data_IF_453928149839
#
_entry.id   IF_453928149839
#
_cell.length_a   1.000
_cell.length_b   1.000
_cell.length_c   1.000
_cell.angle_alpha   90.00
_cell.angle_beta   90.00
_cell.angle_gamma   90.00
#
_symmetry.space_group_name_H-M   'P 1'
#
loop_
_entity.id
_entity.type
_entity.pdbx_description
1 polymer ?
#
# COMPACT_ATOMS: atom_id res chain seq x y z
N UNK A 1 16.25 5.83 -15.28
CA UNK A 1 14.81 5.78 -14.63
C UNK A 1 15.27 6.48 -13.33
N UNK A 2 15.32 7.72 -12.64
CA UNK A 2 15.60 8.08 -11.10
C UNK A 2 14.37 8.00 -10.82
N UNK A 3 14.92 7.51 -8.76
CA UNK A 3 13.73 7.69 -8.23
C UNK A 3 14.11 8.58 -7.00
N UNK A 4 13.57 8.96 -6.60
CA UNK A 4 13.85 10.50 -5.57
C UNK A 4 12.61 10.39 -4.25
N UNK A 5 13.02 10.33 -3.06
CA UNK A 5 12.09 10.72 -1.84
C UNK A 5 11.90 11.78 -2.17
N UNK A 6 11.11 12.37 -1.81
CA UNK A 6 10.74 13.88 -1.53
C UNK A 6 9.50 14.11 -0.34
N UNK A 7 9.81 15.39 0.33
CA UNK A 7 8.38 15.54 1.53
C UNK A 7 7.52 16.49 0.73
N UNK A 8 5.99 16.35 1.62
CA UNK A 8 4.75 16.50 0.97
C UNK A 8 4.58 17.91 0.20
N UNK A 9 5.28 18.76 0.78
CA UNK A 9 4.89 19.92 0.49
C UNK A 9 6.20 20.31 -1.04
N UNK A 10 7.32 19.68 -1.53
CA UNK A 10 8.01 19.86 -2.47
C UNK A 10 7.56 19.52 -3.74
N UNK A 11 6.57 18.05 -3.26
CA UNK A 11 5.99 16.72 -3.82
C UNK A 11 4.50 17.75 -4.66
N UNK A 12 3.32 19.02 -3.42
CA UNK A 12 2.74 19.52 -3.76
C UNK A 12 2.91 21.06 -4.43
N UNK A 13 4.21 21.07 -4.62
CA UNK A 13 4.80 22.38 -5.23
C UNK A 13 5.10 22.12 -6.56
N UNK A 14 5.70 20.52 -6.67
CA UNK A 14 6.15 20.10 -8.12
C UNK A 14 4.76 19.79 -9.11
N UNK A 15 4.08 19.35 -8.26
CA UNK A 15 2.68 19.00 -9.03
C UNK A 15 1.92 20.35 -9.58
N UNK A 16 2.19 21.30 -8.69
CA UNK A 16 1.24 22.83 -8.95
C UNK A 16 2.26 23.13 -10.15
N UNK A 17 3.56 23.12 -10.56
CA UNK A 17 4.11 23.32 -11.59
C UNK A 17 4.10 22.91 -12.76
N UNK A 18 4.01 21.29 -12.75
CA UNK A 18 2.97 20.36 -13.83
C UNK A 18 2.13 20.67 -14.42
N UNK A 19 0.82 21.24 -13.45
CA UNK A 19 -0.33 21.77 -13.88
C UNK A 19 -0.34 23.10 -14.40
N UNK A 20 0.46 24.16 -13.97
CA UNK A 20 0.87 25.44 -14.72
C UNK A 20 1.09 24.35 -16.23
N UNK A 21 2.00 24.39 -16.47
CA UNK A 21 2.47 23.92 -17.69
C UNK A 21 1.45 23.32 -18.90
N UNK A 22 -0.08 23.06 -18.13
CA UNK A 22 -1.19 22.60 -18.79
C UNK A 22 -0.72 21.04 -19.11
N UNK A 23 0.04 20.06 -18.06
CA UNK A 23 -0.22 18.77 -17.79
C UNK A 23 -1.15 18.42 -16.94
N UNK A 24 -2.08 17.38 -17.35
CA UNK A 24 -3.32 16.41 -16.66
C UNK A 24 -2.57 15.35 -16.20
N UNK A 25 -2.67 14.62 -14.82
CA UNK A 25 -2.17 13.46 -14.79
C UNK A 25 -3.07 12.59 -14.75
N UNK A 26 -2.72 11.09 -15.50
CA UNK A 26 -3.46 10.32 -15.18
C UNK A 26 -3.58 9.34 -13.38
N UNK A 27 -4.72 9.01 -12.57
CA UNK A 27 -4.79 8.94 -11.38
C UNK A 27 -5.05 7.43 -10.86
N UNK A 28 -3.99 6.22 -10.48
CA UNK A 28 -4.58 5.47 -10.21
C UNK A 28 -4.41 4.76 -8.51
N UNK A 29 -5.69 4.81 -8.06
CA UNK A 29 -5.84 4.32 -6.61
C UNK A 29 -5.42 2.98 -6.24
N UNK A 30 -5.16 2.11 -6.85
CA UNK A 30 -5.03 0.60 -6.46
C UNK A 30 -3.66 0.98 -6.37
N UNK A 31 -2.83 1.73 -6.90
CA UNK A 31 -0.67 2.25 -6.59
C UNK A 31 -0.53 3.32 -6.13
N UNK A 32 -1.62 4.40 -5.63
CA UNK A 32 -1.55 5.31 -5.32
C UNK A 32 -0.50 6.42 -6.48
N UNK A 33 -0.78 6.27 -7.04
CA UNK A 33 0.04 6.74 -8.40
C UNK A 33 -0.35 8.00 -9.54
N UNK A 34 0.36 8.99 -9.43
CA UNK A 34 0.22 9.81 -10.81
C UNK A 34 1.08 9.60 -11.24
N UNK A 35 0.43 9.88 -12.72
CA UNK A 35 1.73 9.85 -14.42
C UNK A 35 1.18 10.73 -15.12
N UNK A 36 2.15 11.87 -15.79
CA UNK A 36 1.98 12.63 -16.93
C UNK A 36 2.36 12.10 -17.99
N UNK A 37 2.06 12.62 -19.38
CA UNK A 37 2.31 12.37 -19.85
C UNK A 37 2.69 13.40 -21.34
N UNK A 38 3.33 13.51 -22.40
CA UNK A 38 3.16 14.25 -23.20
C UNK A 38 2.21 14.16 -24.05
N UNK A 39 1.91 14.83 -25.06
CA UNK A 39 1.24 14.66 -26.62
C UNK A 39 1.05 13.65 -27.18
N UNK A 40 2.60 12.97 -26.73
CA UNK A 40 2.51 11.54 -27.60
C UNK A 40 2.43 10.14 -26.75
N UNK A 41 2.02 10.50 -25.70
CA UNK A 41 1.48 9.44 -24.48
C UNK A 41 2.88 8.70 -24.06
N UNK A 42 4.29 9.37 -24.23
CA UNK A 42 5.04 9.03 -23.77
C UNK A 42 5.00 9.48 -22.17
N UNK A 43 5.48 8.47 -21.16
CA UNK A 43 5.51 9.16 -19.61
C UNK A 43 6.40 9.79 -19.86
N UNK A 44 6.43 11.45 -18.68
CA UNK A 44 7.59 12.20 -18.48
C UNK A 44 7.51 12.03 -17.27
N UNK A 45 6.69 11.99 -15.98
CA UNK A 45 7.14 11.73 -14.90
C UNK A 45 6.12 11.21 -13.84
N UNK A 46 6.19 10.36 -12.89
CA UNK A 46 5.68 9.48 -11.91
C UNK A 46 5.41 9.97 -10.36
N UNK A 47 4.60 10.23 -9.34
CA UNK A 47 4.59 10.27 -8.39
C UNK A 47 3.55 9.13 -7.48
N UNK A 48 4.40 8.50 -6.91
CA UNK A 48 3.70 7.12 -5.61
C UNK A 48 3.35 8.85 -4.69
N UNK A 49 2.24 9.01 -4.23
CA UNK A 49 1.61 9.56 -3.17
C UNK A 49 2.34 8.77 -1.78
N UNK A 50 2.44 9.70 -0.89
CA UNK A 50 2.76 9.13 0.69
C UNK A 50 0.82 9.24 1.13
N UNK A 51 1.13 8.06 2.12
CA UNK A 51 -0.64 8.28 2.83
C UNK A 51 -1.20 9.50 3.17
N UNK A 52 0.14 10.68 3.15
CA UNK A 52 -0.08 11.77 3.97
C UNK A 52 -1.06 12.79 2.76
N UNK A 53 -0.66 12.49 1.83
CA UNK A 53 -1.19 13.45 0.31
C UNK A 53 -2.23 12.82 -0.09
N UNK A 54 -3.40 13.63 -0.38
CA UNK A 54 -5.02 13.33 -1.43
C UNK A 54 -4.67 14.06 -2.41
N UNK A 55 -5.24 13.07 -3.45
CA UNK A 55 -5.45 13.70 -4.68
C UNK A 55 -7.20 13.44 -5.21
N UNK A 56 -7.75 14.79 -5.08
CA UNK A 56 -8.85 14.95 -5.74
C UNK A 56 -9.35 14.72 -7.00
N UNK A 57 -9.90 13.49 -7.98
CA UNK A 57 -9.76 13.60 -8.79
C UNK A 57 -10.91 14.88 -10.04
N UNK A 58 -11.52 15.28 -9.07
CA UNK A 58 -12.82 15.88 -9.48
C UNK A 58 -12.34 17.54 -9.93
N UNK A 59 -11.58 18.09 -9.16
CA UNK A 59 -10.70 19.34 -9.28
C UNK A 59 -9.26 19.03 -9.54
N UNK A 60 -8.82 17.95 -9.59
CA UNK A 60 -7.05 17.58 -10.05
C UNK A 60 -6.43 18.25 -8.96
N UNK A 61 -6.30 18.13 -7.90
CA UNK A 61 -5.70 19.05 -6.75
C UNK A 61 -5.33 17.95 -5.78
N UNK A 62 -3.53 18.34 -5.61
CA UNK A 62 -2.67 17.09 -4.88
C UNK A 62 -2.92 18.38 -3.36
N UNK A 63 -3.33 17.79 -2.09
CA UNK A 63 -3.13 18.80 -1.00
C UNK A 63 -2.73 17.49 0.26
N UNK A 64 -2.55 18.11 1.09
CA UNK A 64 -2.52 18.06 2.89
C UNK A 64 -3.57 17.61 3.26
N UNK A 65 -4.14 16.85 3.70
CA UNK A 65 -5.45 16.91 4.24
C UNK A 65 -4.58 16.85 6.00
N UNK A 66 -6.26 17.65 6.89
CA UNK A 66 -5.79 18.21 8.37
C UNK A 66 -5.70 16.75 8.86
N UNK A 67 -6.40 15.83 8.62
CA UNK A 67 -6.04 14.83 9.49
C UNK A 67 -6.45 13.26 8.52
N UNK A 68 -5.58 12.19 8.75
CA UNK A 68 -5.41 11.01 7.86
C UNK A 68 -5.62 9.82 8.39
N UNK A 69 -6.15 9.19 8.50
CA UNK A 69 -6.53 7.63 9.12
C UNK A 69 -6.69 6.41 8.13
N UNK A 70 -5.95 5.84 8.32
CA UNK A 70 -5.47 4.44 7.50
C UNK A 70 -5.02 3.31 7.82
N UNK A 71 -5.71 1.90 7.39
CA UNK A 71 -5.28 0.89 7.69
C UNK A 71 -4.04 0.21 6.75
N UNK A 72 -3.18 -0.81 7.77
CA UNK A 72 -1.85 -1.40 7.06
C UNK A 72 -2.32 -2.89 7.62
N UNK A 73 -2.55 -3.52 6.54
CA UNK A 73 -2.95 -5.40 6.81
C UNK A 73 -1.50 -6.17 5.66
N UNK A 74 -1.01 -6.61 6.57
CA UNK A 74 0.52 -7.23 6.31
C UNK A 74 0.25 -8.56 6.68
N UNK A 75 -0.28 -9.69 5.34
CA UNK A 75 -0.45 -10.83 5.51
C UNK A 75 0.72 -11.78 4.69
N UNK A 76 1.19 -13.05 4.97
CA UNK A 76 2.25 -13.67 5.00
C UNK A 76 1.71 -15.43 5.14
N UNK A 77 2.13 -16.37 4.99
CA UNK A 77 1.42 -17.66 5.22
C UNK A 77 1.67 -17.74 6.90
N UNK A 78 0.97 -18.35 7.78
CA UNK A 78 1.20 -18.14 9.39
C UNK A 78 1.73 -17.02 10.07
N UNK A 79 1.65 -15.91 9.50
CA UNK A 79 2.09 -14.77 10.27
C UNK A 79 1.04 -13.33 9.55
N UNK A 80 0.42 -12.19 10.17
CA UNK A 80 0.05 -11.29 9.98
C UNK A 80 -0.23 -10.18 10.97
N UNK A 81 0.43 -9.00 10.25
CA UNK A 81 -0.05 -8.13 11.22
C UNK A 81 -1.56 -6.78 10.83
N UNK A 82 -1.64 -6.08 11.36
CA UNK A 82 -2.71 -5.21 11.21
C UNK A 82 -2.68 -4.58 12.79
N UNK A 83 -2.75 -2.75 11.65
CA UNK A 83 -2.84 -1.92 12.44
C UNK A 83 -3.44 -0.58 11.82
N UNK A 84 -4.16 0.00 13.02
CA UNK A 84 -4.86 1.54 13.10
C UNK A 84 -3.79 2.93 13.37
N UNK A 85 -3.50 3.24 12.30
CA UNK A 85 -2.47 4.73 12.19
C UNK A 85 -3.82 5.81 11.88
N UNK A 86 -3.72 6.51 12.75
CA UNK A 86 -4.22 8.16 12.86
C UNK A 86 -2.79 8.99 13.14
N UNK A 87 -3.35 10.02 11.89
CA UNK A 87 -2.75 11.27 11.85
C UNK A 87 -1.09 11.15 12.12
N UNK A 88 -0.47 10.04 11.51
CA UNK A 88 0.74 9.45 11.95
C UNK A 88 1.20 8.57 13.11
N UNK A 89 0.34 8.42 14.03
CA UNK A 89 0.90 7.17 15.09
C UNK A 89 0.08 6.51 14.63
N UNK A 90 0.60 5.55 15.30
CA UNK A 90 -0.05 3.86 15.27
C UNK A 90 -0.45 3.81 16.29
N UNK A 91 -2.19 3.90 16.32
CA UNK A 91 -3.12 4.58 17.53
C UNK A 91 -3.10 2.45 18.06
N UNK A 92 -3.35 1.93 17.16
CA UNK A 92 -3.75 0.69 17.98
C UNK A 92 -2.77 -0.93 16.70
N UNK A 93 -2.31 -2.13 17.65
CA UNK A 93 -1.80 -3.03 16.54
C UNK A 93 -1.99 -4.53 17.23
N UNK A 94 -1.97 -5.64 15.99
CA UNK A 94 -2.02 -6.71 16.51
C UNK A 94 -1.30 -7.54 15.25
N UNK A 95 -0.41 -8.40 16.29
CA UNK A 95 0.40 -9.30 15.45
C UNK A 95 -0.07 -10.92 15.51
N UNK A 96 -0.75 -11.43 14.59
CA UNK A 96 -1.09 -12.93 14.54
C UNK A 96 -0.20 -14.08 14.13
N UNK A 97 -0.06 -15.16 14.11
CA UNK A 97 0.77 -16.43 14.14
C UNK A 97 -0.33 -17.42 13.91
N UNK A 98 0.20 -18.58 12.74
CA UNK A 98 -0.55 -19.46 12.69
C UNK A 98 0.30 -20.55 12.05
N UNK A 99 -0.21 -21.88 12.51
CA UNK A 99 0.78 -22.71 11.87
C UNK A 99 0.13 -23.60 10.58
N UNK A 100 0.53 -22.54 9.56
CA UNK A 100 -0.17 -23.07 8.20
C UNK A 100 1.04 -24.02 7.61
N UNK A 101 2.39 -23.95 7.47
CA UNK A 101 3.57 -24.54 6.63
C UNK A 101 4.27 -25.50 7.49
N UNK A 102 4.28 -27.01 6.80
CA UNK A 102 5.05 -28.29 6.93
C UNK A 102 6.68 -28.33 6.80
N UNK A 103 7.25 -28.48 8.08
CA UNK A 103 8.94 -28.06 8.20
C UNK A 103 8.93 -28.57 7.28
N UNK A 104 9.02 -29.77 6.29
CA UNK A 104 9.64 -30.40 5.20
C UNK A 104 8.97 -30.17 3.84
N UNK A 105 9.71 -29.39 2.84
CA UNK A 105 9.10 -29.40 1.10
C UNK A 105 8.32 -27.59 1.46
N UNK A 106 9.13 -26.57 1.12
CA UNK A 106 8.44 -25.16 0.81
C UNK A 106 7.63 -25.21 0.01
N UNK A 107 6.56 -26.09 -0.25
CA UNK A 107 5.17 -26.09 -1.43
C UNK A 107 4.45 -25.59 -0.66
N UNK A 108 3.66 -24.19 -1.28
CA UNK A 108 1.96 -24.15 0.04
C UNK A 108 1.34 -25.21 -0.50
N UNK A 109 0.29 -25.68 0.55
CA UNK A 109 -0.62 -27.00 -0.20
C UNK A 109 -1.70 -26.41 -0.88
N UNK A 110 -2.08 -25.17 -0.40
CA UNK A 110 -3.25 -24.68 -1.54
C UNK A 110 -3.69 -25.61 -2.72
N UNK A 111 -2.60 -26.04 -3.67
CA UNK A 111 -2.64 -26.57 -5.16
C UNK A 111 -3.05 -27.81 -5.21
N UNK A 112 -3.04 -29.00 -4.32
CA UNK A 112 -3.09 -29.91 -3.93
C UNK A 112 -4.73 -30.90 -3.52
N UNK A 113 -5.40 -30.08 -2.84
CA UNK A 113 -6.58 -30.48 -2.20
C UNK A 113 -7.61 -30.95 -3.03
N UNK A 114 -7.35 -30.55 -4.49
CA UNK A 114 -8.58 -31.07 -5.49
C UNK A 114 -8.50 -32.66 -6.43
N UNK A 115 -7.28 -33.26 -5.95
CA UNK A 115 -7.10 -34.49 -6.71
C UNK A 115 -7.05 -35.54 -6.24
N UNK A 116 -7.12 -36.03 -4.92
CA UNK A 116 -7.12 -37.55 -4.39
C UNK A 116 -7.75 -37.40 -3.19
N UNK A 117 -8.65 -38.44 -3.61
CA UNK A 117 -9.83 -39.14 -2.00
C UNK A 117 -9.41 -39.19 -0.60
N UNK A 118 -9.35 -38.38 0.66
CA UNK A 118 -9.03 -38.30 2.01
C UNK A 118 -7.81 -37.39 2.19
N UNK A 119 -8.45 -36.14 2.69
CA UNK A 119 -7.57 -35.42 3.61
C UNK A 119 -6.93 -35.98 4.43
N UNK A 120 -5.22 -36.27 5.16
CA UNK A 120 -5.15 -36.93 6.41
C UNK A 120 -5.47 -36.02 7.18
N UNK A 121 -5.80 -36.50 8.69
CA UNK A 121 -5.86 -35.85 9.76
C UNK A 121 -4.83 -34.29 10.03
N UNK A 122 -3.63 -33.92 9.68
CA UNK A 122 -2.56 -33.53 10.00
C UNK A 122 -3.20 -32.22 8.86
N UNK A 123 -3.83 -32.44 7.50
CA UNK A 123 -4.50 -31.11 6.58
C UNK A 123 -5.77 -30.94 6.90
N UNK A 124 -6.43 -31.70 7.44
CA UNK A 124 -7.66 -30.65 7.93
C UNK A 124 -7.00 -29.66 9.89
N UNK A 125 -6.25 -30.10 10.02
CA UNK A 125 -5.78 -29.13 11.11
C UNK A 125 -5.25 -27.57 10.91
N UNK A 126 -4.27 -28.02 9.93
CA UNK A 126 -3.91 -26.99 9.08
C UNK A 126 -4.62 -25.93 8.39
N UNK A 127 -5.78 -26.74 7.92
CA UNK A 127 -6.64 -25.88 7.09
C UNK A 127 -7.82 -25.03 8.45
N UNK A 128 -8.20 -26.01 9.21
CA UNK A 128 -9.22 -25.52 10.32
C UNK A 128 -8.32 -23.94 10.86
N UNK A 129 -6.99 -24.67 11.24
CA UNK A 129 -5.81 -23.14 11.67
C UNK A 129 -5.90 -22.10 10.57
N UNK A 130 -5.77 -22.31 9.11
CA UNK A 130 -6.19 -21.02 8.11
C UNK A 130 -7.22 -20.45 8.33
N UNK A 131 -8.21 -20.83 8.73
CA UNK A 131 -9.65 -20.31 9.02
C UNK A 131 -9.41 -19.70 10.11
N UNK A 132 -9.15 -20.13 11.31
CA UNK A 132 -8.98 -19.45 12.53
C UNK A 132 -8.15 -18.03 12.25
N UNK A 133 -7.05 -18.26 11.54
CA UNK A 133 -6.21 -17.37 10.97
C UNK A 133 -6.59 -15.74 10.58
N UNK A 134 -7.33 -16.29 9.34
CA UNK A 134 -8.19 -15.23 8.42
C UNK A 134 -9.14 -14.75 9.19
N UNK A 135 -9.86 -15.74 10.31
CA UNK A 135 -11.28 -15.10 10.97
C UNK A 135 -10.49 -14.27 12.09
N UNK A 136 -9.67 -14.25 12.81
CA UNK A 136 -9.14 -13.42 13.70
C UNK A 136 -8.22 -12.26 13.21
N UNK A 137 -7.97 -12.05 12.14
CA UNK A 137 -7.28 -10.88 11.10
C UNK A 137 -8.92 -9.88 10.75
N UNK A 138 -9.98 -10.76 9.78
CA UNK A 138 -11.17 -10.31 9.68
C UNK A 138 -11.91 -9.44 10.97
N UNK A 139 -11.88 -10.06 12.15
CA UNK A 139 -12.14 -9.68 13.13
C UNK A 139 -11.81 -8.31 14.11
N UNK A 140 -10.59 -8.41 13.60
CA UNK A 140 -9.26 -7.17 14.18
C UNK A 140 -9.61 -5.92 13.11
N UNK A 141 -10.18 -6.55 11.94
CA UNK A 141 -9.70 -5.05 10.65
C UNK A 141 -11.12 -4.92 10.45
N UNK A 142 -12.56 -5.42 11.10
CA UNK A 142 -13.66 -5.21 10.79
C UNK A 142 -13.91 -4.37 12.40
N UNK A 143 -13.51 -4.40 13.48
CA UNK A 143 -13.30 -3.22 14.85
C UNK A 143 -12.69 -2.34 14.33
N UNK A 144 -12.15 -2.33 14.20
CA UNK A 144 -11.28 -1.05 13.33
C UNK A 144 -11.97 -0.07 12.19
N UNK A 145 -12.80 -0.37 11.50
CA UNK A 145 -13.55 -0.30 10.62
C UNK A 145 -14.71 0.69 11.43
N UNK A 146 -14.89 -0.49 12.09
CA UNK A 146 -16.54 0.17 13.17
C UNK A 146 -16.52 1.37 14.06
N UNK A 147 -15.60 1.35 14.59
CA UNK A 147 -14.60 2.26 15.75
C UNK A 147 -13.86 3.63 15.24
N UNK A 148 -13.26 3.51 13.88
CA UNK A 148 -12.53 4.28 13.28
C UNK A 148 -12.86 4.57 11.81
N UNK A 149 -12.73 6.63 12.11
CA UNK A 149 -12.95 6.56 10.19
C UNK A 149 -12.05 5.98 9.76
N UNK A 150 -11.98 5.39 8.52
CA UNK A 150 -10.58 4.68 7.41
C UNK A 150 -10.78 5.42 6.28
N UNK A 151 -9.96 6.09 5.75
CA UNK A 151 -9.81 7.30 4.80
C UNK A 151 -8.93 6.15 3.67
N UNK A 152 -8.35 5.44 4.05
CA UNK A 152 -7.24 4.33 3.30
C UNK A 152 -6.90 3.25 3.81
N UNK A 153 -6.78 2.32 3.03
CA UNK A 153 -6.51 0.84 3.19
C UNK A 153 -5.23 0.01 2.79
N UNK A 154 -4.44 0.33 3.37
CA UNK A 154 -3.07 -0.29 2.58
C UNK A 154 -2.80 -1.71 2.81
N UNK A 155 -2.37 -3.05 1.72
CA UNK A 155 -2.68 -4.17 1.99
C UNK A 155 -1.21 -4.64 1.59
N UNK A 156 -0.51 -5.92 2.30
CA UNK A 156 0.76 -6.65 1.38
C UNK A 156 -0.15 -8.42 1.68
N UNK A 157 -0.85 -8.79 0.84
CA UNK A 157 -1.07 -9.89 0.71
C UNK A 157 -0.52 -10.38 -0.56
N UNK A 158 -0.31 -12.00 -0.32
CA UNK A 158 -0.39 -12.63 -1.65
C UNK A 158 -1.26 -13.12 -2.18
N UNK A 159 -1.00 -13.13 -3.75
CA UNK A 159 -2.07 -13.81 -4.54
C UNK A 159 -3.13 -14.78 -4.62
N UNK A 160 -2.28 -15.47 -3.61
CA UNK A 160 -2.78 -17.15 -3.25
C UNK A 160 -3.53 -17.03 -1.71
N UNK A 161 -3.90 -15.66 -1.48
CA UNK A 161 -3.87 -15.60 0.06
C UNK A 161 -4.87 -14.72 -0.15
N UNK A 162 -5.05 -13.84 -0.71
CA UNK A 162 -6.48 -13.10 -1.07
C UNK A 162 -7.28 -13.56 -0.80
N UNK A 163 -7.67 -14.30 -1.86
CA UNK A 163 -9.76 -16.16 -1.58
C UNK A 163 -9.51 -15.82 -0.61
N UNK A 164 -8.52 -15.76 0.55
CA UNK A 164 -9.07 -16.33 1.86
C UNK A 164 -9.34 -15.22 2.74
N UNK A 165 -8.80 -14.27 2.21
CA UNK A 165 -8.88 -13.03 3.23
C UNK A 165 -10.53 -11.99 2.89
N UNK A 166 -10.78 -12.61 1.66
CA UNK A 166 -12.45 -11.87 1.23
C UNK A 166 -13.18 -13.17 1.21
N UNK A 167 -13.22 -14.30 1.92
CA UNK A 167 -14.59 -15.63 1.69
C UNK A 167 -15.16 -14.82 2.37
N UNK A 168 -16.55 -15.70 2.14
CA UNK A 168 -17.82 -15.50 2.84
C UNK A 168 -17.73 -16.05 4.03
N UNK A 169 -17.14 -16.70 4.61
CA UNK A 169 -16.96 -17.37 5.67
C UNK A 169 -16.04 -16.16 6.57
N UNK A 170 -15.65 -15.54 6.08
CA UNK A 170 -14.65 -14.28 7.17
C UNK A 170 -15.01 -12.96 6.73
N UNK A 171 -16.09 -12.72 6.44
CA UNK A 171 -17.27 -11.38 6.21
C UNK A 171 -16.69 -10.51 6.96
N UNK A 172 -15.85 -9.68 5.85
CA UNK A 172 -14.60 -8.56 5.81
C UNK A 172 -15.98 -7.15 5.81
N UNK A 173 -16.17 -6.36 6.56
CA UNK A 173 -16.82 -4.65 6.12
C UNK A 173 -15.79 -4.29 4.69
N UNK A 174 -15.18 -4.95 4.32
CA UNK A 174 -14.52 -4.19 2.95
C UNK A 174 -14.90 -5.31 2.03
N UNK A 175 -15.10 -5.10 0.69
CA UNK A 175 -15.00 -5.50 -0.54
C UNK A 175 -14.03 -5.56 -1.04
N UNK A 176 -13.57 -6.37 -2.00
CA UNK A 176 -12.16 -6.54 -2.71
C UNK A 176 -12.13 -5.32 -3.57
N UNK A 177 -13.18 -5.00 -3.88
CA UNK A 177 -13.09 -3.40 -4.72
C UNK A 177 -13.29 -2.46 -4.14
N UNK A 178 -13.20 -1.97 -2.71
CA UNK A 178 -13.35 -0.99 -2.13
C UNK A 178 -12.23 -0.17 -2.53
N UNK A 179 -12.82 1.21 -2.83
CA UNK A 179 -11.78 2.40 -3.46
C UNK A 179 -10.68 2.64 -2.34
N UNK A 180 -11.19 2.49 -1.09
CA UNK A 180 -10.18 2.73 -0.10
C UNK A 180 -9.09 1.57 -0.19
N UNK A 181 -8.61 0.70 -0.84
CA UNK A 181 -7.84 -0.06 -1.44
C UNK A 181 -6.77 0.22 -1.73
N UNK A 182 -5.76 0.44 -1.32
CA UNK A 182 -4.34 -0.03 -2.23
C UNK A 182 -3.19 -0.94 -2.14
N UNK A 183 -2.63 -1.60 -3.23
CA UNK A 183 -1.10 -2.63 -2.91
C UNK A 183 -0.36 -1.70 -2.07
N UNK A 184 0.39 -2.08 -1.19
CA UNK A 184 1.76 -1.71 -0.63
C UNK A 184 2.31 -2.53 -1.55
N UNK A 185 3.29 -1.10 -2.26
CA UNK A 185 4.35 -1.23 -3.38
C UNK A 185 5.86 -1.64 -2.51
N UNK A 186 5.82 -2.23 -2.22
CA UNK A 186 7.08 -2.55 -0.93
C UNK A 186 6.86 -4.52 -0.84
N UNK A 187 8.12 -4.61 -1.12
CA UNK A 187 8.19 -6.66 -0.82
C UNK A 187 8.45 -6.71 0.69
N UNK A 188 7.52 -7.09 1.26
CA UNK A 188 7.45 -7.25 2.94
C UNK A 188 8.08 -8.60 3.09
N UNK A 189 8.71 -9.21 3.75
CA UNK A 189 9.63 -10.44 4.18
C UNK A 189 8.53 -11.39 5.55
N UNK A 190 8.52 -10.57 6.30
CA UNK A 190 7.78 -11.13 7.47
C UNK A 190 6.90 -9.80 8.59
N UNK A 191 5.70 -10.05 8.55
CA UNK A 191 4.69 -9.15 8.71
C UNK A 191 4.66 -9.05 10.55
N UNK A 192 5.80 -8.95 10.85
CA UNK A 192 6.13 -8.41 11.96
C UNK A 192 5.67 -7.15 12.47
N UNK A 193 6.01 -6.70 13.99
CA UNK A 193 5.78 -4.94 14.10
C UNK A 193 6.81 -4.10 14.10
N UNK A 194 7.83 -4.93 13.75
CA UNK A 194 8.95 -4.05 13.07
C UNK A 194 8.58 -3.69 11.60
N UNK A 195 8.30 -4.92 11.12
CA UNK A 195 8.08 -4.26 9.59
C UNK A 195 6.91 -3.47 9.52
N UNK A 196 5.97 -3.84 10.14
CA UNK A 196 4.41 -2.90 10.14
C UNK A 196 5.53 -1.52 10.13
N UNK A 197 6.03 -1.09 11.13
CA UNK A 197 6.30 0.43 11.59
C UNK A 197 7.14 0.64 10.60
N UNK A 198 7.65 0.39 9.86
CA UNK A 198 8.99 0.45 9.01
C UNK A 198 8.27 0.49 7.16
N UNK A 199 7.37 -0.32 7.10
CA UNK A 199 5.99 0.08 6.24
C UNK A 199 5.06 1.05 6.06
N UNK A 200 4.95 1.45 7.47
CA UNK A 200 4.38 2.64 7.93
C UNK A 200 5.08 3.99 7.02
N UNK A 201 6.30 3.98 7.71
CA UNK A 201 7.42 5.30 7.82
C UNK A 201 7.51 4.90 5.90
N UNK A 202 7.76 3.85 5.20
CA UNK A 202 7.80 3.96 3.50
C UNK A 202 6.70 4.65 2.93
N UNK A 203 5.64 4.25 3.78
CA UNK A 203 4.02 4.78 3.10
C UNK A 203 3.45 6.25 3.20
N UNK A 204 4.89 6.90 4.41
CA UNK A 204 4.47 8.11 4.99
C UNK A 204 5.61 9.09 3.78
N UNK A 205 6.17 8.56 2.93
CA UNK A 205 6.84 9.15 1.88
C UNK A 205 6.68 9.16 0.80
N UNK A 206 6.88 10.28 -0.15
CA UNK A 206 6.41 10.26 -1.78
C UNK A 206 7.83 9.55 -2.57
N UNK A 207 7.36 9.23 -3.84
CA UNK A 207 8.72 8.66 -4.46
C UNK A 207 8.34 9.39 -5.95
N UNK A 208 9.24 10.02 -6.13
CA UNK A 208 9.32 10.62 -7.54
C UNK A 208 10.05 9.51 -8.87
N UNK A 209 9.75 9.87 -9.66
CA UNK A 209 10.12 8.95 -11.05
C UNK A 209 9.72 9.89 -11.85
N UNK A 210 11.40 10.07 -12.51
CA UNK A 210 11.32 11.29 -14.06
C UNK A 210 11.89 9.87 -14.82
N UNK A 211 11.14 10.13 -16.32
CA UNK A 211 11.68 9.22 -17.30
C UNK A 211 12.30 10.58 -18.33
N UNK A 212 13.02 9.41 -19.56
CA UNK A 212 13.97 10.38 -20.37
C UNK A 212 13.32 11.67 -20.38
N UNK A 213 12.11 11.30 -21.02
CA UNK A 213 11.67 12.89 -21.90
C UNK A 213 10.96 14.01 -20.87
N UNK A 214 10.87 13.46 -19.64
CA UNK A 214 10.57 14.46 -18.41
C UNK A 214 11.95 14.80 -17.79
N UNK A 215 13.04 14.37 -17.97
CA UNK A 215 14.01 15.15 -17.18
C UNK A 215 14.03 17.11 -17.35
N UNK A 216 14.16 17.44 -18.44
CA UNK A 216 13.49 19.41 -18.89
C UNK A 216 13.00 19.64 -17.82
N UNK A 217 11.52 18.64 -17.61
CA UNK A 217 10.37 19.50 -16.73
C UNK A 217 11.19 19.85 -14.99
N UNK A 218 12.14 18.67 -14.58
CA UNK A 218 12.51 18.40 -13.30
C UNK A 218 14.18 19.84 -13.60
N UNK A 219 14.84 19.39 -13.94
CA UNK A 219 15.63 20.39 -13.97
C UNK A 219 14.98 21.87 -14.33
N UNK A 220 13.98 22.67 -15.09
CA UNK A 220 13.43 23.91 -15.31
C UNK A 220 12.88 23.99 -13.69
N UNK A 221 12.17 22.86 -12.52
CA UNK A 221 11.41 22.85 -11.97
C UNK A 221 12.72 23.27 -10.82
N UNK A 222 13.34 22.47 -10.64
CA UNK A 222 14.91 22.88 -9.88
C UNK A 222 15.73 24.04 -9.96
N UNK A 223 15.75 24.80 -11.23
CA UNK A 223 16.09 25.78 -11.88
C UNK A 223 15.21 27.15 -11.22
N UNK A 224 13.64 26.97 -11.02
CA UNK A 224 13.00 27.87 -10.10
C UNK A 224 12.89 27.87 -8.84
N UNK A 225 13.43 26.38 -8.06
CA UNK A 225 13.55 26.04 -6.89
C UNK A 225 14.97 26.56 -5.92
N UNK A 226 16.03 26.67 -7.05
CA UNK A 226 17.54 27.49 -7.05
C UNK A 226 17.69 28.86 -6.50
N UNK A 227 16.96 29.09 -5.30
CA UNK A 227 17.41 30.16 -4.40
C UNK A 227 16.59 29.70 -2.92
N UNK A 228 15.91 28.88 -2.63
CA UNK A 228 15.45 28.17 -1.22
C UNK A 228 15.03 26.84 -1.00
N UNK A 229 16.33 26.17 -0.63
CA UNK A 229 16.71 24.68 0.38
C UNK A 229 16.47 23.29 -0.83
N UNK A 230 17.55 22.84 -1.13
CA UNK A 230 17.48 21.62 -1.51
C UNK A 230 17.81 20.49 -0.14
N UNK A 231 16.77 20.02 0.33
CA UNK A 231 16.74 18.50 0.94
C UNK A 231 16.41 17.50 -0.06
N UNK A 232 17.33 16.95 -0.71
CA UNK A 232 17.49 15.48 -1.74
C UNK A 232 17.96 14.49 -0.29
N UNK A 233 17.28 13.50 0.49
CA UNK A 233 17.81 12.13 0.89
C UNK A 233 17.77 11.37 -0.14
N UNK A 234 19.02 11.13 -0.82
CA UNK A 234 19.11 9.82 -1.71
C UNK A 234 19.61 8.35 -0.58
N UNK A 235 18.24 7.71 -0.35
CA UNK A 235 18.78 6.62 0.28
C UNK A 235 18.17 5.32 -0.29
N UNK A 236 18.88 4.25 -0.54
CA UNK A 236 18.91 2.94 -0.98
C UNK A 236 18.16 2.62 -1.49
#
# INVERSE_FOLDING_TARGET
MEKHLFEDDWMILFFNFLKDKGLDPEYSHKKRKLVFYNSNYNKLVAFRLSTNLEFKIDTKVLSEPEFVNYLIILIRSGMASVAMVQNHEILDHKVFRAYMVRKKQGKSQIKHLKTKGKSRAGSRVRLAETEIFFKNITERVNLYIKTYPVDQIGISCSETLVPYLFSESNRLLLDKKDSRIFKIPKHIATPTLENLKLTKIFLEKNQLTVFPEGTGLLDEFLSRMGNSEKKIEDDW
#
